data_IF_858135029086
#
_entry.id   IF_858135029086
#
_cell.length_a   1.000
_cell.length_b   1.000
_cell.length_c   1.000
_cell.angle_alpha   90.00
_cell.angle_beta   90.00
_cell.angle_gamma   90.00
#
_symmetry.space_group_name_H-M   'P 1'
#
loop_
_entity.id
_entity.type
_entity.pdbx_description
1 polymer ?
#
# COMPACT_ATOMS: atom_id res chain seq x y z
N UNK A 1 10.21 -14.70 -24.09
CA UNK A 1 9.13 -15.00 -23.56
C UNK A 1 9.41 -15.08 -21.72
N UNK A 2 10.68 -16.08 -21.65
CA UNK A 2 11.30 -15.84 -20.22
C UNK A 2 12.08 -14.86 -19.74
N UNK A 3 12.22 -13.39 -20.44
CA UNK A 3 12.99 -12.41 -20.04
C UNK A 3 11.93 -11.30 -19.85
N UNK A 4 10.84 -11.49 -20.42
CA UNK A 4 9.75 -10.45 -20.16
C UNK A 4 8.93 -11.34 -19.25
N UNK A 5 8.81 -12.08 -18.66
CA UNK A 5 8.72 -12.77 -17.66
C UNK A 5 8.96 -12.00 -16.34
N UNK A 6 10.63 -12.47 -16.43
CA UNK A 6 11.53 -11.70 -15.57
C UNK A 6 11.73 -10.72 -15.07
N UNK A 7 11.23 -9.42 -16.22
CA UNK A 7 11.24 -8.22 -15.60
C UNK A 7 9.52 -7.61 -15.30
N UNK A 8 8.60 -8.56 -15.62
CA UNK A 8 7.07 -8.46 -15.66
C UNK A 8 7.00 -8.58 -13.73
N UNK A 9 8.25 -9.70 -13.57
CA UNK A 9 8.26 -9.48 -11.43
C UNK A 9 8.93 -8.77 -10.57
N UNK A 10 9.10 -7.50 -11.11
CA UNK A 10 9.03 -6.35 -10.71
C UNK A 10 8.28 -5.54 -10.39
N UNK A 11 7.42 -6.46 -9.12
CA UNK A 11 6.19 -5.66 -8.40
C UNK A 11 6.47 -4.33 -7.97
N UNK A 12 7.85 -4.33 -6.96
CA UNK A 12 8.34 -3.77 -6.91
C UNK A 12 8.37 -2.01 -7.56
N UNK A 13 8.85 -2.11 -8.65
CA UNK A 13 9.63 -1.51 -9.46
C UNK A 13 7.99 -0.50 -10.20
N UNK A 14 6.86 -1.44 -10.29
CA UNK A 14 5.53 -1.13 -10.81
C UNK A 14 5.09 -0.70 -9.56
N UNK A 15 5.44 -0.52 -8.35
CA UNK A 15 4.61 0.35 -6.93
C UNK A 15 5.83 1.57 -6.85
N UNK A 16 6.71 1.65 -7.79
CA UNK A 16 7.76 2.57 -7.55
C UNK A 16 7.75 3.91 -8.68
N UNK A 17 6.35 3.09 -9.75
CA UNK A 17 6.31 4.11 -10.84
C UNK A 17 5.19 4.65 -10.51
N UNK A 18 4.15 3.71 -9.73
CA UNK A 18 3.06 4.35 -8.57
C UNK A 18 3.11 5.71 -8.12
N UNK A 19 4.03 5.41 -7.67
CA UNK A 19 4.03 6.33 -6.57
C UNK A 19 4.74 7.97 -7.54
N UNK A 20 5.49 7.44 -8.61
CA UNK A 20 5.78 9.24 -9.03
C UNK A 20 5.07 9.36 -10.36
N UNK A 21 4.14 8.70 -10.94
CA UNK A 21 2.86 9.40 -11.53
C UNK A 21 1.89 9.92 -10.66
N UNK A 22 2.05 9.23 -9.39
CA UNK A 22 0.81 10.12 -8.21
C UNK A 22 1.33 11.47 -8.08
N UNK A 23 2.51 11.88 -8.33
CA UNK A 23 3.26 13.50 -8.05
C UNK A 23 2.23 15.00 -8.74
N UNK A 24 2.08 13.96 -10.01
CA UNK A 24 1.72 15.11 -10.87
C UNK A 24 0.13 15.52 -10.58
N UNK A 25 -1.01 14.37 -10.56
CA UNK A 25 -2.01 14.98 -10.13
C UNK A 25 -2.30 15.45 -8.21
N UNK A 26 -1.35 15.03 -7.22
CA UNK A 26 -1.22 15.73 -5.87
C UNK A 26 -0.86 17.12 -6.27
N UNK A 27 0.02 17.66 -6.85
CA UNK A 27 0.24 19.03 -6.89
C UNK A 27 -0.75 20.21 -7.32
N UNK A 28 -1.49 19.26 -8.61
CA UNK A 28 -2.23 20.13 -9.65
C UNK A 28 -3.70 19.95 -8.85
N UNK A 29 -4.26 19.10 -8.10
CA UNK A 29 -5.46 18.82 -7.58
C UNK A 29 -4.95 18.07 -6.49
N UNK A 30 -4.65 18.42 -4.94
CA UNK A 30 -4.51 17.54 -3.92
C UNK A 30 -5.58 17.52 -3.37
N UNK A 31 -6.12 16.21 -3.20
CA UNK A 31 -7.60 15.47 -2.34
C UNK A 31 -7.72 16.32 -1.30
N UNK A 32 -8.82 16.47 -0.76
CA UNK A 32 -8.90 17.18 0.69
C UNK A 32 -8.74 15.83 1.59
N UNK A 33 -7.42 16.02 2.34
CA UNK A 33 -7.51 14.99 3.52
C UNK A 33 -7.58 15.86 4.79
N UNK A 34 -9.02 15.75 5.23
CA UNK A 34 -8.83 16.38 6.49
C UNK A 34 -8.39 15.43 7.72
N UNK A 35 -7.50 16.42 8.73
CA UNK A 35 -7.04 15.27 9.87
C UNK A 35 -8.36 15.32 10.91
N UNK A 36 -9.04 13.81 10.69
CA UNK A 36 -9.78 13.51 11.62
C UNK A 36 -9.41 11.98 12.42
N UNK A 37 -9.58 12.13 13.65
CA UNK A 37 -8.71 11.04 14.65
C UNK A 37 -9.45 9.90 13.85
N UNK A 38 -8.92 9.11 13.57
CA UNK A 38 -9.03 7.56 13.18
C UNK A 38 -9.88 6.60 14.43
N UNK A 39 -11.35 7.11 14.28
CA UNK A 39 -11.95 5.99 15.01
C UNK A 39 -11.60 4.50 15.41
N UNK A 40 -11.37 3.90 16.38
CA UNK A 40 -11.07 2.34 16.21
C UNK A 40 -11.85 1.40 15.18
N UNK A 41 -13.37 1.53 14.93
CA UNK A 41 -14.07 1.36 14.00
C UNK A 41 -13.25 1.20 12.40
N UNK A 42 -12.88 2.35 11.95
CA UNK A 42 -12.11 3.18 10.73
C UNK A 42 -10.86 2.02 10.81
N UNK A 43 -10.16 1.75 11.72
CA UNK A 43 -9.08 1.17 12.17
C UNK A 43 -9.30 -0.36 12.01
N UNK A 44 -10.28 -0.85 12.48
CA UNK A 44 -10.13 -2.20 12.20
C UNK A 44 -10.66 -2.46 10.70
N UNK A 45 -11.74 -1.47 9.97
CA UNK A 45 -11.56 -1.65 8.74
C UNK A 45 -10.47 -1.51 7.62
N UNK A 46 -9.80 -0.95 7.97
CA UNK A 46 -8.18 -0.76 7.55
C UNK A 46 -7.37 -2.03 7.32
N UNK A 47 -7.04 -2.54 8.80
CA UNK A 47 -6.97 -3.58 9.06
C UNK A 47 -7.24 -5.21 7.83
N UNK A 48 -8.63 -5.25 8.27
CA UNK A 48 -9.83 -6.08 7.36
C UNK A 48 -9.12 -6.04 5.86
N UNK A 49 -9.34 -4.58 5.36
CA UNK A 49 -9.27 -4.24 3.89
C UNK A 49 -7.61 -5.14 3.44
N UNK A 50 -6.58 -4.69 4.30
CA UNK A 50 -5.14 -5.03 3.37
C UNK A 50 -5.20 -6.49 3.42
N UNK A 51 -5.70 -7.17 4.79
CA UNK A 51 -5.65 -8.65 4.80
C UNK A 51 -6.39 -9.32 3.44
N UNK A 52 -7.36 -8.68 3.16
CA UNK A 52 -8.02 -9.13 1.90
C UNK A 52 -7.70 -9.10 0.70
N UNK A 53 -6.85 -7.71 0.80
CA UNK A 53 -5.63 -7.38 -0.43
C UNK A 53 -4.74 -8.56 -0.32
N UNK A 54 -4.54 -8.71 1.12
CA UNK A 54 -2.73 -9.51 1.24
C UNK A 54 -3.35 -11.08 0.55
N UNK A 55 -4.42 -11.42 0.48
CA UNK A 55 -5.11 -12.60 0.88
C UNK A 55 -5.08 -12.91 -1.02
N UNK A 56 -5.77 -11.99 -1.31
CA UNK A 56 -5.70 -11.92 -2.89
C UNK A 56 -4.67 -12.20 -3.62
N UNK A 57 -3.48 -10.96 -3.41
CA UNK A 57 -2.45 -10.90 -4.36
C UNK A 57 -2.02 -12.50 -3.84
N UNK A 58 -1.62 -13.07 -2.77
CA UNK A 58 -1.66 -14.54 -2.65
C UNK A 58 -1.79 -15.54 -2.73
N UNK A 59 -3.33 -15.78 -3.60
CA UNK A 59 -3.81 -16.52 -4.10
C UNK A 59 -3.75 -16.53 -6.24
N UNK A 60 -3.56 -15.30 -6.50
CA UNK A 60 -3.36 -14.71 -7.60
C UNK A 60 -1.86 -15.70 -7.73
N UNK A 61 -1.09 -14.97 -7.05
CA UNK A 61 0.85 -15.69 -7.52
C UNK A 61 0.58 -16.85 -6.97
N UNK A 62 0.22 -17.65 -5.99
CA UNK A 62 0.32 -19.09 -5.60
C UNK A 62 -0.58 -19.96 -6.06
N UNK A 63 -1.69 -19.71 -6.20
CA UNK A 63 -2.48 -20.31 -6.55
C UNK A 63 -3.25 -20.73 -8.11
N UNK A 64 -3.56 -19.72 -8.33
CA UNK A 64 -3.94 -19.63 -9.66
C UNK A 64 -2.40 -18.92 -10.86
N UNK A 65 -1.64 -18.80 -9.98
CA UNK A 65 -0.08 -18.20 -11.30
C UNK A 65 -0.65 -17.46 -12.52
N UNK A 66 -1.74 -16.41 -12.16
CA UNK A 66 -1.85 -15.54 -13.47
C UNK A 66 -1.28 -13.98 -12.89
N UNK A 67 -0.12 -14.40 -12.58
CA UNK A 67 1.02 -12.77 -12.13
C UNK A 67 0.81 -11.43 -12.96
N UNK A 68 0.12 -11.75 -13.83
CA UNK A 68 0.04 -10.84 -15.01
C UNK A 68 -1.07 -9.80 -14.13
N UNK A 69 -2.17 -10.38 -14.34
CA UNK A 69 -3.01 -9.23 -13.19
C UNK A 69 -2.83 -8.48 -12.32
N UNK A 70 -1.48 -9.27 -11.28
CA UNK A 70 -1.56 -8.00 -10.43
C UNK A 70 -0.57 -6.86 -10.89
N UNK A 71 0.12 -6.88 -12.20
CA UNK A 71 0.88 -5.71 -12.39
C UNK A 71 -0.15 -4.26 -12.71
N UNK A 72 -1.51 -4.73 -13.51
CA UNK A 72 -2.54 -3.35 -13.45
C UNK A 72 -3.07 -2.79 -12.18
N UNK A 73 -3.16 -4.11 -11.24
CA UNK A 73 -3.67 -3.89 -10.16
C UNK A 73 -2.91 -2.96 -9.06
N UNK A 74 -1.60 -3.86 -8.91
CA UNK A 74 -0.21 -2.98 -7.93
C UNK A 74 -0.30 -1.80 -8.46
N UNK A 75 -0.83 -1.32 -9.48
CA UNK A 75 -0.54 0.50 -10.52
C UNK A 75 -0.94 0.95 -10.01
N UNK A 76 -2.25 0.66 -9.93
CA UNK A 76 -3.73 1.41 -9.77
C UNK A 76 -3.57 1.58 -8.52
N UNK A 77 -3.76 0.72 -7.71
CA UNK A 77 -3.80 0.49 -5.60
C UNK A 77 -2.63 1.55 -5.20
N UNK A 78 -1.34 1.54 -5.62
CA UNK A 78 -0.02 2.09 -5.38
C UNK A 78 -0.26 3.45 -5.48
N UNK A 79 -0.71 3.55 -7.24
CA UNK A 79 -0.96 4.85 -7.31
C UNK A 79 -1.97 5.61 -6.78
N UNK A 80 -3.39 5.24 -5.74
CA UNK A 80 -4.11 5.88 -5.57
C UNK A 80 -3.37 5.76 -3.75
N UNK A 81 -3.66 5.60 -3.19
CA UNK A 81 -2.75 5.27 -2.27
C UNK A 81 -1.16 6.52 -2.00
N UNK A 82 -0.45 6.26 -2.93
CA UNK A 82 0.32 7.61 -2.86
C UNK A 82 -0.14 8.69 -3.36
N UNK A 83 -1.16 8.97 -4.25
CA UNK A 83 -1.80 10.00 -4.57
C UNK A 83 -2.51 10.99 -3.37
N UNK A 84 -2.98 9.82 -2.63
CA UNK A 84 -3.33 10.38 -1.03
C UNK A 84 -2.18 10.93 -0.01
N UNK A 85 -1.12 10.12 0.51
CA UNK A 85 -0.30 10.47 0.88
C UNK A 85 0.63 11.87 0.89
N UNK A 86 0.82 11.74 -1.38
CA UNK A 86 1.65 12.84 -1.15
C UNK A 86 0.48 14.18 -1.21
N UNK A 87 -1.07 14.17 -1.20
CA UNK A 87 -1.78 15.23 -1.46
C UNK A 87 -1.85 15.82 0.21
N UNK A 88 -1.82 14.58 0.78
CA UNK A 88 -1.91 15.34 3.08
C UNK A 88 -0.32 16.22 2.95
N UNK A 89 0.76 15.87 2.29
CA UNK A 89 1.94 16.45 1.96
C UNK A 89 2.12 18.08 1.53
N UNK A 90 1.24 17.96 0.45
CA UNK A 90 0.99 19.26 -0.36
C UNK A 90 0.41 20.31 0.14
N UNK A 91 -0.78 19.64 1.22
CA UNK A 91 -1.43 20.59 1.80
C UNK A 91 -1.11 20.43 3.39
N UNK A 92 0.15 20.26 3.78
CA UNK A 92 1.25 20.31 4.94
C UNK A 92 0.78 19.70 6.41
N UNK A 93 0.13 18.90 5.71
CA UNK A 93 -0.15 17.40 6.88
C UNK A 93 1.01 16.61 7.10
N UNK A 94 1.78 17.05 8.07
CA UNK A 94 3.09 16.19 8.55
C UNK A 94 2.75 14.30 8.54
N UNK A 95 1.77 13.67 8.94
CA UNK A 95 1.45 12.22 8.79
C UNK A 95 1.50 12.16 7.38
N UNK A 96 1.35 12.72 6.36
CA UNK A 96 1.52 11.90 5.11
C UNK A 96 2.69 11.91 4.72
N UNK A 97 4.11 12.04 4.96
CA UNK A 97 5.25 11.27 4.82
C UNK A 97 5.46 9.74 5.43
N UNK A 98 5.00 9.53 6.48
CA UNK A 98 4.33 8.64 7.30
C UNK A 98 3.46 7.80 6.71
N UNK A 99 2.61 8.00 6.13
CA UNK A 99 1.93 7.75 4.93
C UNK A 99 2.38 6.92 4.32
N UNK A 100 2.83 7.39 3.34
CA UNK A 100 4.12 7.15 2.02
C UNK A 100 5.09 5.81 2.72
N UNK A 101 5.35 6.05 3.67
CA UNK A 101 6.73 5.04 4.21
C UNK A 101 5.75 3.97 4.60
N UNK A 102 4.42 3.82 5.13
CA UNK A 102 3.87 3.05 5.26
C UNK A 102 3.28 1.98 4.25
N UNK A 103 2.76 3.06 3.34
CA UNK A 103 2.38 2.31 1.63
C UNK A 103 3.42 1.61 1.51
N UNK A 104 4.69 2.21 1.49
CA UNK A 104 6.24 1.41 0.81
C UNK A 104 6.51 -0.20 1.64
N UNK A 105 6.02 0.05 2.72
CA UNK A 105 6.08 -1.21 3.53
C UNK A 105 5.17 -2.10 3.86
N UNK A 106 4.10 -1.77 3.40
CA UNK A 106 2.93 -2.42 3.18
C UNK A 106 3.29 -3.26 2.52
N UNK A 107 2.82 -2.37 0.70
CA UNK A 107 3.26 -3.37 -0.59
C UNK A 107 4.62 -4.63 -0.25
N UNK A 108 5.48 -3.76 0.32
CA UNK A 108 6.63 -4.72 0.03
C UNK A 108 6.73 -6.08 1.11
N UNK A 109 5.71 -6.01 2.22
CA UNK A 109 6.17 -7.15 2.87
C UNK A 109 4.58 -7.84 2.34
N UNK A 110 3.54 -7.29 1.73
CA UNK A 110 2.25 -8.00 1.20
C UNK A 110 2.89 -9.01 -0.08
N UNK A 111 4.13 -8.03 -0.91
CA UNK A 111 4.88 -9.07 -2.55
C UNK A 111 6.22 -10.27 -1.68
N UNK A 112 7.19 -9.74 -0.34
CA UNK A 112 7.87 -10.29 0.41
C UNK A 112 6.92 -11.85 0.46
N UNK A 113 6.39 -11.41 1.61
CA UNK A 113 5.93 -12.97 2.18
C UNK A 113 4.66 -13.83 1.02
N UNK A 114 4.32 -13.23 0.29
CA UNK A 114 3.50 -13.67 -1.05
C UNK A 114 4.59 -14.71 -1.71
N UNK A 115 6.26 -13.67 -2.02
CA UNK A 115 7.12 -14.77 -3.15
C UNK A 115 7.74 -16.20 -1.74
N UNK A 116 7.59 -15.71 -0.38
CA UNK A 116 8.01 -16.66 0.43
C UNK A 116 6.99 -17.95 0.74
N UNK A 117 5.55 -17.84 0.24
CA UNK A 117 5.08 -18.43 0.56
C UNK A 117 4.26 -19.16 2.23
N UNK A 118 4.66 -17.75 2.72
CA UNK A 118 4.86 -17.28 4.11
C UNK A 118 3.35 -16.27 4.81
N UNK A 119 2.06 -17.38 4.36
CA UNK A 119 1.06 -16.74 4.06
C UNK A 119 0.39 -15.67 6.20
N UNK A 120 0.66 -16.61 6.80
CA UNK A 120 0.58 -16.70 8.30
C UNK A 120 1.26 -15.07 8.71
N UNK A 121 2.76 -15.10 8.15
CA UNK A 121 3.45 -14.31 8.92
C UNK A 121 3.75 -13.11 8.01
N UNK A 122 2.89 -13.13 6.65
CA UNK A 122 2.81 -11.88 5.85
C UNK A 122 1.16 -10.94 7.00
N UNK A 123 0.01 -11.93 7.68
CA UNK A 123 -0.99 -11.16 8.11
C UNK A 123 -0.35 -10.95 9.33
N UNK A 124 0.65 -11.48 10.11
CA UNK A 124 1.43 -10.27 11.26
C UNK A 124 1.91 -9.16 11.03
N UNK A 125 2.27 -9.30 9.84
CA UNK A 125 3.26 -8.22 9.43
C UNK A 125 2.09 -7.12 9.34
N UNK A 126 1.49 -7.20 8.85
CA UNK A 126 -0.06 -6.45 8.02
C UNK A 126 -0.24 -5.78 9.67
N UNK A 127 -0.57 -6.83 10.12
CA UNK A 127 -1.54 -6.36 11.72
C UNK A 127 -0.29 -5.50 12.63
N UNK A 128 0.86 -5.66 12.12
CA UNK A 128 1.70 -4.56 12.92
C UNK A 128 2.07 -3.43 12.37
N UNK A 129 1.82 -3.48 11.06
CA UNK A 129 2.20 -1.76 10.36
C UNK A 129 0.51 -1.14 10.69
N UNK A 130 0.00 -2.09 10.55
CA UNK A 130 -1.51 -1.36 11.22
C UNK A 130 -1.44 -0.46 12.66
N UNK A 131 -1.15 -1.20 13.28
CA UNK A 131 -0.62 -0.91 14.92
C UNK A 131 0.07 0.32 14.89
N UNK A 132 1.11 0.40 14.39
CA UNK A 132 2.24 1.05 14.07
C UNK A 132 1.68 2.08 13.76
N UNK A 133 0.71 2.51 12.36
CA UNK A 133 -0.24 3.59 11.96
C UNK A 133 -0.86 4.16 13.14
N UNK A 134 -1.56 3.52 13.85
CA UNK A 134 -2.90 4.18 14.64
C UNK A 134 -1.90 4.77 15.64
N UNK A 135 -0.63 4.16 16.24
CA UNK A 135 0.16 5.33 17.04
C UNK A 135 0.59 6.26 17.09
N UNK A 136 1.16 6.13 15.83
CA UNK A 136 2.03 7.29 15.02
C UNK A 136 0.20 8.03 15.11
N UNK A 137 -0.58 8.20 14.29
CA UNK A 137 -1.50 9.12 14.22
C UNK A 137 -2.13 9.58 15.44
N UNK A 138 -1.93 8.91 16.03
CA UNK A 138 -2.83 8.80 17.60
C UNK A 138 -1.90 10.14 18.04
N UNK A 139 -0.62 10.26 17.79
CA UNK A 139 0.34 11.07 18.75
C UNK A 139 0.74 12.23 17.78
N UNK A 140 0.61 11.95 16.29
CA UNK A 140 0.56 13.31 15.13
C UNK A 140 -0.47 14.33 15.67
N UNK A 141 -1.88 13.64 16.13
CA UNK A 141 -3.14 14.06 16.34
C UNK A 141 -3.52 14.52 15.16
N UNK A 142 -3.74 13.14 14.31
CA UNK A 142 -4.31 12.72 13.30
C UNK A 142 -5.64 12.48 13.43
#
# INVERSE_FOLDING_TARGET
MIRLYKVLKNYYFIIFIGFFISFIPSIISPIKVDPHYLALSLVINIIIANIIVFIFIYFIENIMKFSIILVPWLLLTSFLEFYVGISAIVRGISGGYFTILLIFLEFYGMLYFTQKKRLYLGLIYLTGLAFIEILVYNKIGM
#
